data_IF_062854213353
#
_entry.id   IF_062854213353
#
_cell.length_a   1.000
_cell.length_b   1.000
_cell.length_c   1.000
_cell.angle_alpha   90.00
_cell.angle_beta   90.00
_cell.angle_gamma   90.00
#
_symmetry.space_group_name_H-M   'P 1'
#
loop_
_entity.id
_entity.type
_entity.pdbx_description
1 polymer ?
#
# COMPACT_ATOMS: atom_id res chain seq x y z
N UNK A 1 6.08 16.13 -6.45
CA UNK A 1 5.83 15.20 -6.00
C UNK A 1 4.08 15.13 -5.89
N UNK A 2 4.16 16.22 -5.13
CA UNK A 2 2.45 16.54 -4.51
C UNK A 2 1.65 16.81 -6.31
N UNK A 3 2.16 17.29 -6.97
CA UNK A 3 1.07 17.97 -8.23
C UNK A 3 1.07 16.30 -9.27
N UNK A 4 1.85 15.15 -9.01
CA UNK A 4 1.72 14.59 -9.75
C UNK A 4 0.63 13.30 -8.93
N UNK A 5 0.50 13.18 -8.03
CA UNK A 5 -0.55 12.40 -7.28
C UNK A 5 -2.04 13.31 -7.29
N UNK A 6 -2.01 14.05 -7.91
CA UNK A 6 -3.15 15.38 -7.93
C UNK A 6 -3.78 15.33 -9.45
N UNK A 7 -2.48 15.19 -10.55
CA UNK A 7 -2.90 14.78 -11.86
C UNK A 7 -4.11 13.27 -11.65
N UNK A 8 -3.43 11.98 -11.39
CA UNK A 8 -3.67 10.96 -11.38
C UNK A 8 -5.18 10.73 -10.88
N UNK A 9 -5.33 11.24 -10.01
CA UNK A 9 -6.78 12.28 -8.99
C UNK A 9 -7.98 12.31 -10.03
N UNK A 10 -7.18 13.29 -10.79
CA UNK A 10 -8.34 14.44 -11.77
C UNK A 10 -8.53 13.26 -12.93
N UNK A 11 -7.69 12.37 -13.45
CA UNK A 11 -7.28 11.45 -14.29
C UNK A 11 -8.42 11.13 -13.99
N UNK A 12 -8.42 9.95 -12.70
CA UNK A 12 -8.99 8.91 -12.57
C UNK A 12 -10.84 9.56 -12.74
N UNK A 13 -10.92 10.54 -11.43
CA UNK A 13 -12.70 10.94 -11.76
C UNK A 13 -13.19 11.25 -13.15
N UNK A 14 -12.08 12.04 -14.54
CA UNK A 14 -12.70 12.17 -14.94
C UNK A 14 -12.62 11.03 -16.50
N UNK A 15 -12.26 9.28 -15.99
CA UNK A 15 -12.40 8.24 -16.35
C UNK A 15 -13.45 7.90 -15.64
N UNK A 16 -14.63 8.60 -14.44
CA UNK A 16 -15.31 7.86 -13.76
C UNK A 16 -15.36 6.94 -12.92
N UNK A 17 -13.76 6.33 -12.83
CA UNK A 17 -12.58 6.07 -11.85
C UNK A 17 -13.08 6.47 -10.62
N UNK A 18 -13.24 4.86 -9.24
CA UNK A 18 -13.03 5.44 -8.14
C UNK A 18 -11.92 6.31 -7.43
N UNK A 19 -11.42 7.35 -7.56
CA UNK A 19 -10.07 7.96 -6.87
C UNK A 19 -8.97 7.46 -6.25
N UNK A 20 -9.70 6.62 -5.05
CA UNK A 20 -9.02 5.68 -4.25
C UNK A 20 -9.00 4.15 -4.73
N UNK A 21 -7.55 3.54 -5.19
CA UNK A 21 -7.26 2.67 -5.49
C UNK A 21 -6.06 1.88 -4.41
N UNK A 22 -6.51 1.98 -3.54
CA UNK A 22 -5.21 1.88 -2.09
C UNK A 22 -4.56 2.63 -1.36
N UNK A 23 -4.24 2.42 0.11
CA UNK A 23 -3.33 3.05 0.69
C UNK A 23 -1.63 3.25 -0.06
N UNK A 24 -1.30 2.25 -0.50
CA UNK A 24 -0.22 1.53 -0.75
C UNK A 24 0.40 2.06 -2.26
N UNK A 25 0.14 2.88 -2.71
CA UNK A 25 0.76 3.32 -4.59
C UNK A 25 1.87 3.62 -4.23
N UNK A 26 2.79 3.18 -5.21
CA UNK A 26 3.99 3.25 -4.77
C UNK A 26 4.48 4.25 -6.14
N UNK A 27 3.98 3.98 -6.98
CA UNK A 27 4.13 4.51 -8.41
C UNK A 27 2.78 5.77 -8.72
N UNK A 28 2.63 6.68 -9.14
CA UNK A 28 1.06 7.56 -9.89
C UNK A 28 1.45 6.58 -11.38
N UNK A 29 0.43 6.70 -11.96
CA UNK A 29 0.77 6.25 -13.71
C UNK A 29 1.59 7.39 -14.46
N UNK A 30 1.80 8.02 -14.34
CA UNK A 30 2.73 9.02 -14.82
C UNK A 30 3.67 8.76 -14.55
N UNK A 31 4.15 8.48 -13.36
CA UNK A 31 5.82 7.86 -13.34
C UNK A 31 5.97 6.76 -13.35
N UNK A 32 5.31 5.64 -13.69
CA UNK A 32 5.23 4.31 -14.15
C UNK A 32 5.71 4.56 -15.72
N UNK A 33 4.67 5.67 -16.42
CA UNK A 33 5.09 5.91 -17.90
C UNK A 33 6.82 5.89 -18.12
N UNK A 34 7.33 7.13 -16.80
CA UNK A 34 8.48 7.38 -17.05
C UNK A 34 9.60 6.55 -17.30
N UNK A 35 8.91 5.55 -16.08
CA UNK A 35 10.07 4.43 -15.41
C UNK A 35 10.09 3.39 -16.48
N UNK A 36 9.05 3.29 -17.23
CA UNK A 36 9.18 1.76 -17.79
C UNK A 36 9.99 2.02 -19.62
N UNK A 37 11.26 0.98 -19.66
CA UNK A 37 11.31 1.01 -20.91
C UNK A 37 10.22 0.80 -22.08
N UNK A 38 11.17 1.21 -22.93
CA UNK A 38 9.84 0.97 -24.60
C UNK A 38 9.58 -0.51 -24.44
N UNK A 39 10.22 -1.21 -24.72
CA UNK A 39 10.31 -2.74 -24.56
C UNK A 39 9.41 -3.56 -23.67
N UNK A 40 9.36 -3.06 -22.10
CA UNK A 40 8.30 -3.26 -21.77
C UNK A 40 6.88 -2.90 -21.64
N UNK A 41 6.69 -1.73 -21.89
CA UNK A 41 5.62 -1.15 -22.22
C UNK A 41 4.99 -1.66 -23.17
N UNK A 42 5.54 -2.05 -24.05
CA UNK A 42 5.07 -2.83 -25.27
C UNK A 42 4.17 -4.01 -25.10
N UNK A 43 5.12 -4.83 -24.12
CA UNK A 43 4.39 -6.30 -23.22
C UNK A 43 3.34 -6.16 -22.69
N UNK A 44 3.10 -4.80 -22.06
CA UNK A 44 2.06 -4.88 -20.82
C UNK A 44 1.49 -3.78 -21.61
N UNK A 45 1.41 -3.59 -23.07
CA UNK A 45 0.34 -2.58 -23.55
C UNK A 45 -1.02 -2.40 -22.87
N UNK A 46 -2.00 -3.61 -22.96
CA UNK A 46 -3.06 -4.03 -22.56
C UNK A 46 -3.40 -4.41 -21.06
N UNK A 47 -2.39 -3.76 -20.27
CA UNK A 47 -2.69 -4.00 -18.72
C UNK A 47 -2.72 -2.52 -18.13
N UNK A 48 -3.72 -2.03 -17.16
CA UNK A 48 -3.47 -1.26 -16.36
C UNK A 48 -3.87 -1.30 -15.42
N UNK A 49 -3.12 -0.52 -13.94
CA UNK A 49 -3.29 -0.91 -12.85
C UNK A 49 -4.93 -0.65 -12.03
N UNK A 50 -5.70 -0.84 -12.87
CA UNK A 50 -7.20 -0.16 -12.78
C UNK A 50 -7.57 -1.47 -12.89
N UNK A 51 -6.90 -2.52 -13.59
CA UNK A 51 -7.44 -3.82 -13.93
C UNK A 51 -7.30 -5.04 -12.63
N UNK A 52 -6.36 -4.32 -11.96
CA UNK A 52 -6.40 -5.16 -10.52
C UNK A 52 -7.19 -4.90 -9.46
N UNK A 53 -8.11 -3.67 -9.66
CA UNK A 53 -9.13 -2.92 -8.86
C UNK A 53 -10.13 -3.16 -9.06
N UNK A 54 -10.83 -2.78 -10.45
CA UNK A 54 -11.96 -2.85 -11.21
C UNK A 54 -12.26 -4.28 -10.50
N UNK A 55 -12.20 -5.63 -10.15
CA UNK A 55 -12.97 -6.66 -9.69
C UNK A 55 -13.31 -6.12 -8.40
N UNK A 56 -12.57 -5.50 -7.78
CA UNK A 56 -13.13 -5.33 -6.25
C UNK A 56 -13.89 -4.10 -6.40
N UNK A 57 -13.52 -3.24 -7.18
CA UNK A 57 -14.82 -1.89 -7.63
C UNK A 57 -16.02 -2.42 -8.00
N UNK A 58 -16.35 -3.40 -9.06
CA UNK A 58 -17.33 -3.87 -9.45
C UNK A 58 -18.30 -4.63 -8.19
N UNK A 59 -17.43 -5.60 -7.70
CA UNK A 59 -18.43 -6.38 -6.66
C UNK A 59 -18.73 -5.22 -5.17
N UNK A 60 -17.82 -4.38 -4.84
CA UNK A 60 -18.32 -3.18 -3.98
C UNK A 60 -19.72 -2.61 -4.48
N UNK A 61 -19.78 -1.98 -5.82
CA UNK A 61 -20.81 -1.87 -6.07
C UNK A 61 -22.59 -2.23 -5.99
N UNK A 62 -22.05 -4.25 -6.48
CA UNK A 62 -22.99 -5.19 -6.87
C UNK A 62 -23.78 -5.11 -5.14
N UNK A 63 -22.50 -5.27 -3.92
CA UNK A 63 -22.93 -6.02 -3.10
C UNK A 63 -23.04 -5.11 -1.72
N UNK A 64 -22.21 -3.39 -1.81
CA UNK A 64 -21.94 -2.51 -0.74
C UNK A 64 -23.56 -2.03 -0.73
N UNK A 65 -24.37 -2.14 0.44
CA UNK A 65 -25.34 -1.47 1.15
C UNK A 65 -25.08 0.43 0.87
N UNK A 66 -23.98 0.85 1.39
CA UNK A 66 -24.12 2.02 1.46
C UNK A 66 -22.07 2.25 0.53
N UNK A 67 -23.00 2.78 -1.14
CA UNK A 67 -21.62 2.96 -1.66
C UNK A 67 -21.18 4.61 -1.85
N UNK A 68 -20.51 5.05 -0.42
CA UNK A 68 -19.74 6.16 -0.46
C UNK A 68 -18.23 5.53 -0.55
N UNK A 69 -17.60 6.89 -0.44
CA UNK A 69 -16.30 6.88 -0.85
C UNK A 69 -15.38 6.25 0.40
N UNK A 70 -15.67 6.74 1.73
CA UNK A 70 -15.35 5.87 3.19
C UNK A 70 -15.19 4.47 3.05
N UNK A 71 -16.47 4.02 2.73
CA UNK A 71 -16.96 2.15 2.92
C UNK A 71 -16.19 1.73 1.78
N UNK A 72 -16.01 2.15 0.09
CA UNK A 72 -15.15 2.00 -0.70
C UNK A 72 -13.96 1.86 -0.20
N UNK A 73 -13.06 2.95 0.40
CA UNK A 73 -11.78 3.02 1.29
C UNK A 73 -11.42 2.03 2.12
N UNK A 74 -12.51 1.65 3.01
CA UNK A 74 -12.61 0.17 4.19
C UNK A 74 -12.37 -0.67 3.79
N UNK A 75 -13.39 -1.15 2.50
CA UNK A 75 -13.64 -2.10 1.56
C UNK A 75 -12.44 -2.66 1.08
N UNK A 76 -11.49 -1.83 0.22
CA UNK A 76 -10.26 -2.16 -0.30
C UNK A 76 -9.01 -2.31 0.53
N UNK A 77 -9.26 -1.77 1.49
CA UNK A 77 -7.44 -2.16 2.22
C UNK A 77 -8.14 -3.14 3.40
N UNK A 78 -9.53 -3.30 3.33
CA UNK A 78 -9.61 -5.19 4.38
C UNK A 78 -9.28 -5.65 3.13
N UNK A 79 -9.37 -5.62 1.78
CA UNK A 79 -9.15 -7.00 1.18
C UNK A 79 -7.86 -6.92 0.34
N UNK A 80 -7.27 -6.33 0.30
CA UNK A 80 -6.00 -6.09 -0.31
C UNK A 80 -4.57 -5.64 0.81
N UNK A 81 -4.99 -4.22 1.34
CA UNK A 81 -3.68 -3.62 2.20
C UNK A 81 -3.70 -4.53 3.06
N UNK A 82 -4.98 -5.00 4.47
CA UNK A 82 -4.64 -5.33 5.47
C UNK A 82 -4.32 -6.98 5.18
N UNK A 83 -4.70 -8.14 4.65
CA UNK A 83 -3.93 -9.15 4.23
C UNK A 83 -2.62 -9.24 4.03
N UNK A 84 -2.92 -8.24 2.97
CA UNK A 84 -1.01 -8.71 2.10
C UNK A 84 -0.60 -7.98 2.66
N UNK A 85 -0.38 -6.67 3.44
CA UNK A 85 0.69 -5.92 3.67
C UNK A 85 0.86 -6.24 5.36
N UNK A 86 -0.37 -6.08 5.67
CA UNK A 86 -0.34 -5.67 7.54
C UNK A 86 -0.24 -7.61 8.31
N UNK A 87 -1.66 -7.79 8.32
CA UNK A 87 -1.49 -9.46 8.79
C UNK A 87 -0.52 -10.36 8.12
N UNK A 88 -0.03 -10.46 6.88
CA UNK A 88 1.18 -11.62 6.83
C UNK A 88 1.81 -10.89 7.61
N UNK A 89 2.73 -9.96 7.58
CA UNK A 89 3.83 -9.60 8.39
C UNK A 89 3.75 -10.03 9.90
N UNK A 90 2.46 -9.36 10.45
CA UNK A 90 2.34 -9.90 11.91
C UNK A 90 2.51 -11.23 11.87
N UNK A 91 1.81 -11.69 11.16
CA UNK A 91 2.01 -13.28 11.53
C UNK A 91 3.45 -13.76 11.39
N UNK A 92 3.95 -13.66 10.29
CA UNK A 92 5.32 -14.09 9.67
C UNK A 92 6.15 -13.63 11.16
N UNK A 93 6.06 -12.55 11.49
CA UNK A 93 7.11 -12.18 12.78
C UNK A 93 6.77 -12.66 14.02
N UNK A 94 5.49 -12.75 13.78
CA UNK A 94 5.36 -13.00 15.67
C UNK A 94 5.21 -14.93 15.72
N UNK A 95 5.09 -15.91 14.66
CA UNK A 95 5.09 -16.51 14.00
C UNK A 95 6.79 -17.11 14.53
N UNK A 96 7.77 -16.72 13.38
CA UNK A 96 9.14 -16.84 13.35
C UNK A 96 9.45 -16.32 15.43
N UNK A 97 8.96 -16.16 16.06
CA UNK A 97 9.26 -15.85 17.40
C UNK A 97 8.26 -16.82 18.18
N UNK A 98 7.63 -17.78 17.73
CA UNK A 98 6.63 -18.73 18.26
C UNK A 98 5.48 -18.18 19.65
N UNK A 99 5.20 -16.67 18.84
CA UNK A 99 4.28 -16.18 19.45
C UNK A 99 2.58 -16.22 17.99
N UNK A 100 1.76 -16.72 18.42
CA UNK A 100 0.38 -16.07 17.87
C UNK A 100 -0.21 -14.85 18.14
N UNK A 101 -0.31 -13.96 17.21
CA UNK A 101 -1.17 -13.27 17.37
C UNK A 101 -2.80 -12.66 17.03
N UNK A 102 -3.38 -12.88 17.93
CA UNK A 102 -4.60 -12.68 17.32
C UNK A 102 -5.13 -11.21 17.27
N UNK A 103 -6.29 -10.64 16.09
CA UNK A 103 -7.08 -9.64 15.39
C UNK A 103 -8.37 -9.22 16.10
N UNK A 104 -8.50 -9.25 17.55
CA UNK A 104 -10.40 -9.63 17.79
C UNK A 104 -10.66 -8.32 17.18
N UNK A 105 -10.57 -7.00 16.52
CA UNK A 105 -11.24 -5.90 16.10
C UNK A 105 -11.09 -6.89 14.29
N UNK A 106 -10.87 -7.61 13.49
CA UNK A 106 -11.09 -8.52 12.56
C UNK A 106 -12.13 -9.47 12.91
N UNK A 107 -12.58 -10.06 13.52
CA UNK A 107 -13.69 -10.69 13.90
C UNK A 107 -14.53 -10.50 13.02
N UNK A 108 -15.06 -11.31 11.74
CA UNK A 108 -15.89 -11.80 11.06
C UNK A 108 -17.12 -10.91 11.40
N UNK A 109 -17.77 -11.36 12.37
CA UNK A 109 -18.87 -10.87 12.44
C UNK A 109 -19.23 -9.50 12.86
N UNK A 110 -18.06 -8.64 13.51
CA UNK A 110 -17.68 -8.01 13.64
C UNK A 110 -17.43 -6.62 12.47
N UNK A 111 -16.61 -7.02 12.22
CA UNK A 111 -16.36 -6.38 10.41
C UNK A 111 -17.82 -7.04 10.08
N UNK A 112 -18.40 -7.44 9.65
CA UNK A 112 -20.16 -7.90 8.75
C UNK A 112 -20.77 -6.42 9.80
N UNK A 113 -20.68 -6.50 10.59
CA UNK A 113 -22.06 -5.78 11.02
C UNK A 113 -21.34 -4.32 11.09
N UNK A 114 -20.15 -3.72 11.40
CA UNK A 114 -19.48 -2.79 11.24
C UNK A 114 -19.50 -2.06 9.87
N UNK A 115 -18.93 -2.53 8.81
CA UNK A 115 -19.05 -2.25 7.56
C UNK A 115 -20.04 -1.49 6.81
N UNK A 116 -21.22 -2.49 7.39
CA UNK A 116 -22.91 -2.09 6.88
C UNK A 116 -23.65 -0.73 7.59
N UNK A 117 -22.67 0.06 8.36
CA UNK A 117 -22.87 0.92 9.35
C UNK A 117 -23.05 2.40 8.42
N UNK A 118 -23.89 3.45 8.81
CA UNK A 118 -23.83 4.29 8.13
C UNK A 118 -22.19 5.43 8.00
N UNK A 119 -22.78 5.93 7.41
CA UNK A 119 -21.17 7.15 7.52
C UNK A 119 -21.31 7.85 8.63
N UNK A 120 -22.64 8.60 8.89
CA UNK A 120 -22.54 9.19 10.68
C UNK A 120 -22.22 8.56 11.44
N UNK A 121 -22.24 7.29 11.91
CA UNK A 121 -21.78 6.75 12.84
C UNK A 121 -20.14 6.21 13.12
N UNK A 122 -19.72 6.06 11.95
CA UNK A 122 -17.99 5.65 11.87
C UNK A 122 -17.69 7.02 11.70
N UNK A 123 -17.84 8.21 11.45
CA UNK A 123 -17.49 9.45 11.01
C UNK A 123 -18.11 10.70 11.40
N UNK A 124 -17.53 11.65 12.54
CA UNK A 124 -18.17 12.98 12.48
C UNK A 124 -17.44 13.81 12.78
N UNK A 125 -17.57 14.88 12.18
CA UNK A 125 -17.13 16.52 12.04
C UNK A 125 -15.78 15.87 11.90
N UNK A 126 -15.32 14.89 10.84
CA UNK A 126 -13.52 14.61 10.79
C UNK A 126 -13.45 13.90 11.79
N UNK A 127 -14.17 13.70 12.56
CA UNK A 127 -13.53 12.65 13.61
C UNK A 127 -13.59 11.28 13.28
N UNK A 128 -12.70 10.49 13.24
CA UNK A 128 -12.51 8.89 13.06
C UNK A 128 -12.91 8.24 14.35
N UNK A 129 -13.37 7.37 14.07
CA UNK A 129 -13.52 5.73 15.28
C UNK A 129 -14.38 6.43 16.31
N UNK A 130 -15.58 7.22 15.77
CA UNK A 130 -16.54 7.96 16.87
C UNK A 130 -17.11 6.59 17.62
N UNK A 131 -17.96 5.58 16.92
CA UNK A 131 -18.57 4.81 17.65
C UNK A 131 -17.70 3.94 19.00
N UNK A 132 -16.53 3.58 18.54
CA UNK A 132 -15.39 3.01 18.98
C UNK A 132 -15.03 4.36 20.23
N UNK A 133 -14.95 5.40 20.42
CA UNK A 133 -14.24 6.31 21.06
C UNK A 133 -15.78 6.68 21.88
N UNK A 134 -16.67 6.11 21.46
CA UNK A 134 -17.96 6.33 22.47
C UNK A 134 -18.00 4.96 23.48
N UNK A 135 -18.05 4.56 22.89
CA UNK A 135 -17.70 2.91 23.49
C UNK A 135 -17.02 2.43 25.09
N UNK A 136 -15.73 2.67 24.64
CA UNK A 136 -14.38 2.84 25.39
C UNK A 136 -14.78 4.23 26.52
N UNK A 137 -15.51 5.44 26.42
CA UNK A 137 -15.44 6.31 26.83
C UNK A 137 -15.88 5.85 28.73
N UNK A 138 -15.07 6.03 29.84
CA UNK A 138 -14.91 5.71 30.89
C UNK A 138 -14.76 4.79 31.40
N UNK A 139 -13.75 3.79 29.89
CA UNK A 139 -13.19 3.00 30.16
C UNK A 139 -11.78 3.14 30.42
N UNK A 140 -11.17 4.17 29.41
CA UNK A 140 -9.66 4.51 29.12
C UNK A 140 -9.76 5.91 29.23
N UNK A 141 -8.51 6.62 29.62
CA UNK A 141 -8.07 7.88 29.98
C UNK A 141 -8.42 8.88 29.22
N UNK A 142 -9.00 9.90 28.87
CA UNK A 142 -9.30 11.25 28.46
C UNK A 142 -8.21 11.05 27.13
N UNK A 143 -6.55 11.35 27.64
CA UNK A 143 -5.09 11.47 27.18
C UNK A 143 -5.37 10.40 25.73
N UNK A 144 -5.49 8.69 26.26
CA UNK A 144 -5.50 8.02 25.12
C UNK A 144 -6.41 8.22 24.31
N UNK A 145 -7.81 8.73 24.79
CA UNK A 145 -9.17 8.85 23.73
C UNK A 145 -8.66 9.68 22.33
N UNK A 146 -8.13 10.60 22.96
CA UNK A 146 -7.84 12.30 22.32
C UNK A 146 -6.35 12.19 21.47
N UNK A 147 -5.59 11.07 21.50
CA UNK A 147 -3.81 11.04 21.43
C UNK A 147 -4.31 11.18 19.71
N UNK A 148 -3.22 12.00 18.94
CA UNK A 148 -2.58 12.01 17.52
C UNK A 148 -2.73 11.14 17.38
N UNK A 149 -2.85 10.31 16.13
CA UNK A 149 -3.14 9.21 15.90
C UNK A 149 -1.10 8.92 15.29
N UNK A 150 -0.31 8.01 15.73
CA UNK A 150 1.14 8.08 15.59
C UNK A 150 1.05 6.84 14.89
N UNK A 151 1.33 6.93 13.56
CA UNK A 151 1.54 5.46 12.24
C UNK A 151 3.08 4.85 12.88
N UNK A 152 2.94 3.75 12.15
CA UNK A 152 4.22 3.16 12.50
C UNK A 152 5.15 3.29 11.01
N UNK A 153 5.51 4.71 11.35
CA UNK A 153 6.50 5.21 10.48
C UNK A 153 8.49 4.59 10.59
N UNK A 154 8.72 3.93 9.76
CA UNK A 154 10.11 3.76 9.15
C UNK A 154 10.60 5.12 8.65
N UNK A 155 11.76 4.95 9.86
CA UNK A 155 12.87 6.35 9.07
C UNK A 155 13.77 5.99 8.04
N UNK A 156 12.86 5.57 7.17
CA UNK A 156 13.46 5.14 5.82
C UNK A 156 14.33 6.12 4.72
N UNK A 157 14.39 7.19 5.28
CA UNK A 157 15.00 8.34 4.49
C UNK A 157 16.57 8.49 5.23
N UNK A 158 16.76 8.20 6.56
CA UNK A 158 17.92 8.15 7.40
C UNK A 158 18.30 6.93 7.08
N UNK A 159 17.91 5.72 6.97
CA UNK A 159 18.45 4.65 6.64
C UNK A 159 18.75 4.82 5.36
N UNK A 160 18.46 4.88 4.59
CA UNK A 160 19.07 5.37 3.23
C UNK A 160 20.08 6.41 2.62
N UNK A 161 19.87 7.22 4.09
CA UNK A 161 21.22 8.34 3.92
C UNK A 161 22.33 7.74 4.93
N UNK A 162 22.06 7.30 5.58
CA UNK A 162 23.40 6.53 7.00
C UNK A 162 24.32 5.28 6.30
N UNK A 163 23.98 4.38 5.17
CA UNK A 163 24.35 3.53 4.90
C UNK A 163 23.91 2.12 4.81
N UNK A 164 22.52 1.98 5.07
CA UNK A 164 21.82 1.05 4.53
C UNK A 164 21.60 0.85 3.22
N UNK A 165 22.19 2.70 2.37
CA UNK A 165 21.36 2.91 1.27
C UNK A 165 22.80 2.21 0.12
N UNK A 166 24.05 1.53 0.36
CA UNK A 166 24.81 1.45 -0.57
C UNK A 166 24.45 -0.16 -1.07
N UNK A 167 24.18 -1.31 -0.47
CA UNK A 167 23.77 -2.47 -0.69
C UNK A 167 22.78 -2.55 -1.40
N UNK A 168 21.74 -1.26 -1.24
CA UNK A 168 20.66 -1.88 -1.64
C UNK A 168 20.62 -1.05 -3.07
N UNK A 169 21.14 0.03 -3.16
CA UNK A 169 21.30 0.70 -5.00
C UNK A 169 22.25 -0.50 -5.82
N UNK A 170 22.86 -1.16 -4.77
CA UNK A 170 23.58 -2.16 -5.79
C UNK A 170 22.42 -3.55 -6.26
N UNK A 171 21.46 -4.00 -5.50
CA UNK A 171 20.65 -5.04 -5.98
C UNK A 171 19.84 -4.21 -7.01
N UNK A 172 19.44 -2.80 -6.49
CA UNK A 172 18.56 -2.00 -7.17
C UNK A 172 19.58 -2.38 -8.76
N UNK A 173 20.19 -2.14 -9.02
CA UNK A 173 21.18 -1.56 -10.03
C UNK A 173 21.45 -2.98 -10.70
N UNK A 174 21.89 -4.27 -9.88
CA UNK A 174 21.72 -5.37 -10.88
C UNK A 174 20.36 -6.05 -11.12
N UNK A 175 19.59 -5.26 -10.57
CA UNK A 175 17.67 -5.77 -11.12
C UNK A 175 17.28 -5.27 -12.44
N UNK A 176 17.91 -3.97 -12.86
CA UNK A 176 17.63 -3.23 -13.90
C UNK A 176 18.77 -3.93 -14.97
N UNK A 177 19.79 -3.80 -14.72
CA UNK A 177 20.96 -4.13 -15.70
C UNK A 177 20.67 -5.51 -16.60
N UNK A 178 19.56 -6.66 -15.18
CA UNK A 178 19.16 -8.21 -15.55
C UNK A 178 18.07 -8.25 -16.27
N UNK A 179 16.98 -6.83 -16.33
CA UNK A 179 15.84 -6.91 -16.78
C UNK A 179 15.42 -5.98 -17.92
N UNK A 180 14.47 -5.91 -18.73
CA UNK A 180 14.42 -4.76 -19.67
C UNK A 180 13.17 -4.14 -18.87
N UNK A 181 12.76 -4.40 -17.48
CA UNK A 181 11.39 -3.38 -16.70
C UNK A 181 11.46 -2.07 -17.06
N UNK A 182 13.01 -1.31 -16.71
CA UNK A 182 13.36 0.12 -16.72
C UNK A 182 13.77 0.51 -17.58
N UNK A 183 13.68 1.78 -17.52
CA UNK A 183 14.97 3.10 -18.08
C UNK A 183 15.90 3.06 -17.40
N UNK A 184 17.42 2.91 -17.07
CA UNK A 184 18.09 2.91 -16.67
C UNK A 184 18.76 4.41 -16.13
N UNK A 185 18.60 5.02 -16.70
CA UNK A 185 18.41 6.55 -16.70
C UNK A 185 17.57 7.16 -15.50
N UNK A 186 16.52 6.68 -15.46
CA UNK A 186 15.24 6.94 -14.70
C UNK A 186 15.00 6.30 -13.42
N UNK A 187 15.81 5.10 -13.12
CA UNK A 187 16.14 4.58 -11.98
C UNK A 187 17.53 5.40 -11.82
N UNK A 188 18.21 5.68 -12.25
CA UNK A 188 20.02 6.49 -11.52
C UNK A 188 19.07 7.59 -11.09
N UNK A 189 18.39 8.43 -11.81
CA UNK A 189 17.75 9.51 -10.96
C UNK A 189 17.34 9.43 -9.68
N UNK A 190 16.74 8.21 -9.35
CA UNK A 190 15.59 7.78 -7.97
C UNK A 190 16.83 7.44 -7.26
N UNK A 191 17.93 6.65 -7.75
CA UNK A 191 19.21 6.79 -7.01
C UNK A 191 19.96 7.40 -6.46
N UNK A 192 20.01 9.24 -7.43
CA UNK A 192 21.31 9.94 -6.94
C UNK A 192 20.50 10.81 -6.28
N UNK A 193 19.18 10.63 -6.09
CA UNK A 193 18.05 11.18 -5.13
C UNK A 193 18.26 11.22 -3.90
N UNK A 194 18.75 12.40 -2.86
CA UNK A 194 19.09 11.72 -1.03
C UNK A 194 17.70 11.86 -0.92
N UNK A 195 17.05 10.73 -0.25
CA UNK A 195 15.87 10.92 0.69
C UNK A 195 14.81 10.17 -0.08
N UNK A 196 14.93 9.73 -1.49
CA UNK A 196 13.56 8.72 -2.16
C UNK A 196 13.16 7.94 -1.27
N UNK A 197 11.90 8.16 -0.53
CA UNK A 197 11.41 6.79 -0.56
C UNK A 197 11.05 6.15 -1.58
N UNK A 198 11.19 5.94 -2.84
CA UNK A 198 10.52 5.11 -3.94
C UNK A 198 11.68 3.97 -4.01
N UNK A 199 12.66 4.33 -3.49
CA UNK A 199 13.78 3.53 -3.00
C UNK A 199 13.30 2.11 -2.61
N UNK A 200 12.78 2.34 -1.36
CA UNK A 200 12.41 0.80 -0.90
C UNK A 200 11.31 0.08 -1.56
N UNK A 201 10.47 0.95 -2.48
CA UNK A 201 9.19 -0.17 -3.79
C UNK A 201 10.61 -0.82 -5.16
N UNK A 202 11.63 0.04 -5.26
CA UNK A 202 12.58 -0.89 -6.27
C UNK A 202 13.00 -1.84 -5.44
N UNK A 203 13.50 -1.71 -4.31
CA UNK A 203 14.10 -2.69 -3.16
C UNK A 203 13.78 -3.74 -3.31
N UNK A 204 12.08 -3.73 -2.91
CA UNK A 204 11.37 -4.30 -2.87
C UNK A 204 11.35 -5.64 -3.86
N UNK A 205 11.09 -5.18 -5.14
CA UNK A 205 10.91 -5.50 -6.05
C UNK A 205 11.70 -6.59 -7.18
N UNK A 206 13.51 -5.69 -6.32
CA UNK A 206 14.56 -6.66 -7.00
C UNK A 206 14.90 -7.81 -6.03
N UNK A 207 14.37 -7.05 -4.89
CA UNK A 207 14.67 -8.72 -3.93
C UNK A 207 13.51 -9.89 -4.11
N UNK A 208 12.50 -9.46 -4.26
CA UNK A 208 11.63 -10.35 -4.62
C UNK A 208 11.29 -11.21 -6.00
N UNK A 209 11.97 -10.17 -6.87
CA UNK A 209 12.22 -10.82 -8.38
C UNK A 209 14.00 -11.23 -8.05
N UNK A 210 14.45 -11.74 -7.42
CA UNK A 210 16.15 -12.42 -7.78
C UNK A 210 15.70 -13.50 -6.09
N UNK A 211 14.65 -13.21 -5.71
CA UNK A 211 14.27 -14.77 -4.94
C UNK A 211 13.17 -15.48 -5.73
N UNK A 212 12.09 -15.42 -6.28
CA UNK A 212 11.34 -15.97 -6.60
C UNK A 212 11.37 -16.08 -8.35
N UNK A 213 11.68 -15.42 -8.66
CA UNK A 213 12.04 -15.67 -10.19
C UNK A 213 13.65 -15.99 -11.04
N UNK A 214 14.33 -15.60 -10.35
CA UNK A 214 15.81 -15.48 -10.80
C UNK A 214 16.43 -17.28 -10.44
N UNK A 215 16.07 -17.41 -8.99
CA UNK A 215 16.66 -18.35 -8.38
C UNK A 215 15.68 -19.33 -7.88
N UNK A 216 14.89 -20.14 -9.14
CA UNK A 216 14.32 -21.59 -8.71
C UNK A 216 14.55 -22.79 -7.75
N UNK A 217 15.79 -21.88 -6.81
CA UNK A 217 16.21 -23.10 -5.64
C UNK A 217 16.47 -22.21 -4.75
N UNK A 218 15.00 -22.28 -3.89
CA UNK A 218 15.05 -22.08 -2.58
C UNK A 218 16.28 -22.99 -1.67
N UNK A 219 17.50 -22.08 -1.78
CA UNK A 219 18.44 -23.09 -0.54
C UNK A 219 17.57 -22.31 0.77
N UNK A 220 17.01 -22.95 1.29
CA UNK A 220 16.63 -22.62 2.46
C UNK A 220 17.61 -23.15 3.74
N UNK A 221 18.70 -22.27 3.67
CA UNK A 221 19.85 -22.82 4.83
C UNK A 221 19.09 -22.77 6.21
#
# INVERSE_FOLDING_TARGET
IQYKYTADLLRRSLEKKPIFWGGAEAFSSFEKNQLFSNSFKKKIKNFDSWDCIRPHYEFFNKNAKYKNIENWMTYLDLKIRLPELILMRIDKMTMANSLEARVPFLDHNLVQKTIDLPKKIKIKKNKLKVLLKDIVKGLLPYEILNRKKQGFGLPLKEWFEDGLGINEKKIINEFVNKTDFFKKETIQKIIDRKGDTRLWFLLNLAIWWKIFIKNNKLKIS
#
